data_IF_416986527117
#
_entry.id   IF_416986527117
#
_cell.length_a   1.000
_cell.length_b   1.000
_cell.length_c   1.000
_cell.angle_alpha   90.00
_cell.angle_beta   90.00
_cell.angle_gamma   90.00
#
_symmetry.space_group_name_H-M   'P 1'
#
loop_
_entity.id
_entity.type
_entity.pdbx_description
1 polymer ?
#
# COMPACT_ATOMS: atom_id res chain seq x y z
N UNK A 1 12.10 20.61 -21.08
CA UNK A 1 11.88 21.42 -20.44
C UNK A 1 12.51 21.43 -19.43
N UNK A 2 13.49 22.44 -18.54
CA UNK A 2 14.62 22.90 -17.76
C UNK A 2 13.77 22.69 -16.46
N UNK A 3 12.44 23.35 -16.07
CA UNK A 3 12.24 23.13 -14.80
C UNK A 3 11.36 22.56 -14.29
N UNK A 4 10.60 21.04 -15.55
CA UNK A 4 10.29 19.79 -15.55
C UNK A 4 10.99 18.69 -14.92
N UNK A 5 11.32 18.20 -14.17
CA UNK A 5 11.75 16.96 -13.71
C UNK A 5 11.11 15.88 -14.48
N UNK A 6 12.02 14.43 -14.41
CA UNK A 6 11.17 13.84 -14.78
C UNK A 6 10.79 12.96 -13.93
N UNK A 7 9.21 12.29 -14.57
CA UNK A 7 8.36 11.61 -14.07
C UNK A 7 9.18 10.67 -13.20
N UNK A 8 9.09 10.24 -11.25
CA UNK A 8 9.19 9.52 -10.60
C UNK A 8 8.40 8.73 -10.36
N UNK A 9 8.29 7.37 -10.28
CA UNK A 9 7.26 6.44 -9.35
C UNK A 9 7.30 6.95 -7.84
N UNK A 10 6.32 6.92 -7.55
CA UNK A 10 5.97 7.57 -6.18
C UNK A 10 5.35 6.21 -5.87
N UNK A 11 6.30 6.25 -3.92
CA UNK A 11 6.13 4.85 -3.49
C UNK A 11 5.22 5.57 -2.20
N UNK A 12 4.42 4.35 -1.56
CA UNK A 12 3.55 4.95 -0.12
C UNK A 12 3.64 4.35 0.85
N UNK A 13 3.84 5.11 1.83
CA UNK A 13 4.31 4.84 3.07
C UNK A 13 3.72 3.49 3.83
N UNK A 14 2.58 2.91 3.34
CA UNK A 14 2.12 1.42 3.29
C UNK A 14 2.51 0.52 2.64
N UNK A 15 3.13 0.80 1.32
CA UNK A 15 4.06 -0.05 0.66
C UNK A 15 5.74 -0.91 1.81
N UNK A 16 6.00 0.64 2.17
CA UNK A 16 7.28 0.52 2.83
C UNK A 16 6.79 -0.49 4.37
N UNK A 17 5.12 -0.36 4.95
CA UNK A 17 5.16 -0.93 6.22
C UNK A 17 4.81 -2.57 5.93
N UNK A 18 4.06 -2.61 4.81
CA UNK A 18 3.90 -4.02 3.96
C UNK A 18 5.31 -4.99 3.64
N UNK A 19 5.95 -4.07 3.40
CA UNK A 19 7.50 -4.81 3.14
C UNK A 19 8.12 -5.26 4.28
N UNK A 20 8.07 -4.33 5.55
CA UNK A 20 8.56 -4.45 6.88
C UNK A 20 7.87 -5.91 7.60
N UNK A 21 6.08 -5.57 7.25
CA UNK A 21 5.52 -6.67 7.88
C UNK A 21 5.92 -8.24 7.17
N UNK A 22 6.11 -8.55 6.08
CA UNK A 22 6.42 -9.27 5.40
C UNK A 22 7.78 -9.75 5.49
N UNK A 23 8.85 -9.04 6.10
CA UNK A 23 9.98 -9.44 6.30
C UNK A 23 9.62 -9.66 7.90
N UNK A 24 9.03 -9.39 8.80
CA UNK A 24 8.73 -9.82 9.79
C UNK A 24 8.10 -11.25 9.69
N UNK A 25 6.88 -11.61 8.79
CA UNK A 25 6.43 -12.77 8.96
C UNK A 25 7.47 -14.33 8.17
N UNK A 26 8.46 -13.59 6.97
CA UNK A 26 9.41 -14.39 7.01
C UNK A 26 10.42 -15.13 8.03
N UNK A 27 11.02 -13.98 8.59
CA UNK A 27 12.19 -14.27 9.58
C UNK A 27 10.87 -15.14 10.77
N UNK A 28 9.54 -14.97 11.29
CA UNK A 28 8.97 -15.66 11.88
C UNK A 28 8.42 -17.22 11.45
N UNK A 29 8.63 -17.38 10.02
CA UNK A 29 8.35 -18.72 9.34
C UNK A 29 9.85 -19.47 10.03
N UNK A 30 10.86 -19.08 9.34
CA UNK A 30 12.43 -19.88 9.74
C UNK A 30 12.50 -20.11 10.68
N UNK A 31 12.51 -19.08 12.02
CA UNK A 31 12.31 -19.68 13.31
C UNK A 31 11.64 -20.69 13.99
N UNK A 32 9.91 -20.76 13.18
CA UNK A 32 8.56 -21.89 13.44
C UNK A 32 9.33 -23.23 12.60
N UNK A 33 10.24 -23.01 11.52
CA UNK A 33 11.14 -24.04 10.92
C UNK A 33 12.02 -24.78 11.89
N UNK A 34 12.73 -23.88 12.03
CA UNK A 34 14.05 -24.29 12.82
C UNK A 34 13.98 -24.99 14.11
N UNK A 35 12.73 -24.25 14.69
CA UNK A 35 12.24 -25.02 16.27
C UNK A 35 11.82 -26.47 15.59
N UNK A 36 10.70 -26.58 14.77
CA UNK A 36 10.21 -27.85 14.37
C UNK A 36 11.19 -28.85 14.09
N UNK A 37 12.27 -28.24 13.24
CA UNK A 37 13.24 -28.78 12.85
C UNK A 37 13.95 -29.47 14.04
N UNK A 38 14.38 -29.14 15.05
CA UNK A 38 15.24 -28.86 16.23
C UNK A 38 14.61 -30.25 16.99
N UNK A 39 12.99 -30.25 17.22
CA UNK A 39 12.29 -30.80 18.07
C UNK A 39 12.13 -32.59 17.22
N UNK A 40 11.96 -32.31 16.12
CA UNK A 40 11.99 -33.75 14.98
C UNK A 40 13.40 -34.14 15.10
N UNK A 41 14.83 -33.48 15.45
CA UNK A 41 16.06 -34.36 15.72
C UNK A 41 15.77 -34.74 17.03
N UNK A 42 14.95 -34.08 18.20
CA UNK A 42 15.12 -34.64 19.53
C UNK A 42 14.37 -36.05 19.40
N UNK A 43 13.28 -35.80 18.27
CA UNK A 43 12.23 -37.07 18.29
C UNK A 43 13.11 -37.85 17.85
N UNK A 44 13.63 -38.04 16.97
CA UNK A 44 14.47 -38.89 16.74
C UNK A 44 15.61 -39.87 17.32
N UNK A 45 16.07 -39.22 18.00
CA UNK A 45 16.66 -39.37 18.81
C UNK A 45 16.45 -40.08 19.72
N UNK A 46 15.07 -39.40 20.53
CA UNK A 46 14.60 -40.49 21.67
C UNK A 46 13.97 -41.60 21.39
N UNK A 47 12.85 -41.55 20.90
CA UNK A 47 11.67 -42.35 20.11
C UNK A 47 11.86 -42.99 18.77
N UNK A 48 12.51 -42.09 17.53
CA UNK A 48 12.65 -42.91 16.72
C UNK A 48 13.18 -44.33 16.63
N UNK A 49 14.09 -44.03 16.73
CA UNK A 49 14.83 -45.28 16.70
C UNK A 49 14.22 -46.64 17.13
N UNK A 50 12.89 -46.52 17.96
CA UNK A 50 12.57 -47.66 18.20
C UNK A 50 11.33 -47.67 16.92
N UNK A 51 10.78 -46.36 16.33
CA UNK A 51 10.06 -47.22 15.16
C UNK A 51 10.43 -47.23 13.65
N UNK A 52 12.21 -47.49 13.65
CA UNK A 52 12.52 -47.73 11.92
C UNK A 52 12.51 -49.08 11.89
N UNK A 53 11.81 -49.72 13.27
CA UNK A 53 11.87 -50.75 13.19
C UNK A 53 10.54 -51.24 12.02
N UNK A 54 9.14 -50.19 12.16
CA UNK A 54 8.05 -50.70 11.37
C UNK A 54 7.61 -49.82 10.24
N UNK A 55 8.96 -48.58 9.95
CA UNK A 55 8.70 -47.87 8.74
C UNK A 55 10.12 -47.83 8.81
N UNK A 56 10.86 -48.67 7.55
CA UNK A 56 12.18 -48.23 7.41
C UNK A 56 12.00 -47.00 6.40
N UNK A 57 13.28 -46.35 6.46
CA UNK A 57 13.65 -44.98 5.35
C UNK A 57 14.06 -45.70 3.81
N UNK A 58 13.56 -44.53 2.96
CA UNK A 58 14.34 -45.33 1.75
C UNK A 58 15.68 -45.23 1.78
N UNK A 59 16.50 -45.61 0.70
CA UNK A 59 17.68 -46.09 0.24
C UNK A 59 18.78 -44.46 0.29
N UNK A 60 17.80 -43.77 -0.11
CA UNK A 60 18.54 -42.13 0.06
C UNK A 60 18.85 -41.40 1.49
N UNK A 61 18.46 -42.43 2.72
CA UNK A 61 19.07 -42.39 3.90
C UNK A 61 19.84 -43.34 4.52
N UNK A 62 21.56 -42.61 4.85
CA UNK A 62 22.36 -44.14 4.91
C UNK A 62 21.99 -45.22 5.76
N UNK A 63 21.80 -46.56 5.45
CA UNK A 63 21.28 -47.51 5.97
C UNK A 63 21.69 -47.89 7.58
N UNK A 64 20.66 -47.68 8.56
CA UNK A 64 20.79 -48.92 9.57
C UNK A 64 21.79 -49.03 10.63
N UNK A 65 23.00 -49.43 9.73
CA UNK A 65 24.23 -50.00 10.71
C UNK A 65 25.02 -49.34 11.11
N UNK A 66 25.45 -47.73 11.01
CA UNK A 66 26.03 -46.99 11.44
C UNK A 66 25.03 -46.05 12.50
N UNK A 67 25.01 -45.75 13.66
CA UNK A 67 24.35 -45.38 14.76
C UNK A 67 24.96 -43.28 14.60
N UNK A 68 25.17 -43.09 13.49
CA UNK A 68 26.05 -42.37 13.21
C UNK A 68 25.70 -40.58 13.26
N UNK A 69 25.85 -39.60 14.17
CA UNK A 69 25.20 -38.47 13.96
C UNK A 69 25.09 -37.33 12.78
N UNK A 70 25.29 -38.48 11.37
CA UNK A 70 25.16 -38.20 9.96
C UNK A 70 23.94 -38.32 9.62
N UNK A 71 23.15 -39.11 9.88
CA UNK A 71 21.99 -39.59 9.38
C UNK A 71 20.97 -38.89 10.23
N UNK A 72 20.71 -38.40 11.17
CA UNK A 72 20.01 -37.13 11.92
C UNK A 72 20.25 -36.13 11.40
N UNK A 73 21.56 -35.75 11.25
CA UNK A 73 21.61 -34.57 10.25
C UNK A 73 20.94 -34.14 9.32
N UNK A 74 21.01 -35.58 7.88
CA UNK A 74 20.24 -35.42 6.89
C UNK A 74 18.64 -35.22 6.96
N UNK A 75 18.11 -36.60 7.73
CA UNK A 75 16.97 -35.95 7.92
C UNK A 75 16.86 -35.09 8.68
N UNK A 76 17.30 -34.44 8.98
CA UNK A 76 16.96 -33.17 9.95
C UNK A 76 16.67 -31.85 8.89
N UNK A 77 17.93 -31.98 7.40
CA UNK A 77 18.01 -31.23 6.58
C UNK A 77 16.53 -31.23 5.74
N UNK A 78 16.24 -32.14 5.61
CA UNK A 78 14.93 -33.04 5.00
C UNK A 78 13.85 -32.38 5.02
N UNK A 79 13.52 -32.40 6.65
CA UNK A 79 12.39 -32.15 7.43
C UNK A 79 12.20 -30.67 7.55
N UNK A 80 13.85 -29.76 7.17
CA UNK A 80 13.80 -28.44 7.67
C UNK A 80 12.86 -28.07 6.34
N UNK A 81 13.19 -28.38 5.02
CA UNK A 81 12.80 -27.96 3.81
C UNK A 81 11.03 -28.27 3.82
N UNK A 82 10.30 -29.47 4.03
CA UNK A 82 9.69 -30.01 4.63
C UNK A 82 8.40 -29.09 4.91
N UNK A 83 8.94 -28.54 6.30
CA UNK A 83 8.34 -27.92 6.78
C UNK A 83 7.31 -26.17 6.58
N UNK A 84 9.31 -26.09 5.82
CA UNK A 84 8.71 -24.96 5.41
C UNK A 84 7.48 -24.92 3.99
N UNK A 85 8.04 -25.75 3.01
CA UNK A 85 6.65 -26.46 2.25
C UNK A 85 5.15 -26.56 3.06
N UNK A 86 4.68 -26.80 3.94
CA UNK A 86 3.75 -27.37 5.36
C UNK A 86 3.34 -25.75 5.09
N UNK A 87 4.01 -24.80 5.85
CA UNK A 87 3.92 -23.41 6.78
C UNK A 87 4.05 -22.47 5.75
N UNK A 88 4.36 -22.61 4.78
CA UNK A 88 4.30 -21.75 3.18
C UNK A 88 2.75 -20.88 3.47
N UNK A 89 1.72 -21.17 3.86
CA UNK A 89 0.30 -21.11 3.83
C UNK A 89 0.36 -19.42 5.06
N UNK A 90 1.41 -19.83 5.84
CA UNK A 90 1.77 -18.43 6.78
C UNK A 90 2.16 -16.96 5.48
N UNK A 91 2.65 -17.30 4.96
CA UNK A 91 3.32 -16.33 3.95
C UNK A 91 2.12 -15.56 3.07
N UNK A 92 1.31 -14.60 3.86
CA UNK A 92 -0.15 -14.24 2.65
C UNK A 92 0.21 -13.78 1.50
N UNK A 93 0.50 -14.19 0.46
CA UNK A 93 0.55 -13.90 -0.80
C UNK A 93 -0.79 -13.29 -1.07
N UNK A 94 -1.97 -13.95 -0.73
CA UNK A 94 -3.09 -13.10 -1.32
C UNK A 94 -3.31 -11.94 -0.40
N UNK A 95 -2.56 -11.28 1.10
CA UNK A 95 -2.69 -10.13 1.26
C UNK A 95 -1.90 -8.67 -0.04
N UNK A 96 -0.76 -9.35 -0.44
CA UNK A 96 -0.27 -8.01 -1.26
C UNK A 96 -1.12 -8.01 -2.14
N UNK A 97 -1.77 -9.12 -3.04
CA UNK A 97 -2.87 -9.17 -4.48
C UNK A 97 -3.94 -7.95 -3.89
N UNK A 98 -4.62 -8.73 -3.13
CA UNK A 98 -5.50 -8.36 -2.02
C UNK A 98 -5.78 -6.86 -2.00
N UNK A 99 -4.71 -5.70 -1.47
CA UNK A 99 -4.26 -4.74 -1.49
C UNK A 99 -4.39 -4.21 -2.83
N UNK A 100 -3.59 -4.55 -3.85
CA UNK A 100 -3.44 -3.82 -4.94
C UNK A 100 -5.15 -3.84 -5.72
N UNK A 101 -5.89 -4.82 -5.48
CA UNK A 101 -7.11 -5.10 -6.17
C UNK A 101 -7.92 -3.93 -5.29
N UNK A 102 -7.59 -3.92 -4.14
CA UNK A 102 -8.75 -2.89 -3.17
C UNK A 102 -8.05 -1.40 -3.90
N UNK A 103 -6.96 -1.08 -3.82
CA UNK A 103 -6.58 0.48 -4.65
C UNK A 103 -6.60 0.57 -6.24
N UNK A 104 -6.95 -0.20 -6.87
CA UNK A 104 -7.77 -0.59 -8.17
C UNK A 104 -9.25 -0.33 -7.88
N UNK A 105 -9.75 -0.75 -7.14
CA UNK A 105 -11.40 -0.27 -7.17
C UNK A 105 -11.61 0.60 -6.65
N UNK A 106 -10.88 1.55 -5.47
CA UNK A 106 -10.67 3.04 -5.01
C UNK A 106 -10.59 3.65 -6.09
N UNK A 107 -9.56 3.56 -6.87
CA UNK A 107 -9.31 4.58 -8.36
C UNK A 107 -10.24 4.38 -9.04
N UNK A 108 -11.07 3.49 -9.21
CA UNK A 108 -12.10 3.40 -10.16
C UNK A 108 -13.39 4.18 -9.74
N UNK A 109 -13.76 3.99 -8.26
CA UNK A 109 -14.87 5.00 -7.33
C UNK A 109 -14.59 6.52 -7.64
N UNK A 110 -12.91 6.92 -7.22
CA UNK A 110 -12.77 7.98 -7.69
C UNK A 110 -13.32 8.47 -9.26
N UNK A 111 -13.27 7.97 -9.92
CA UNK A 111 -13.71 8.27 -11.25
C UNK A 111 -15.08 8.50 -11.51
N UNK A 112 -16.12 7.69 -11.07
CA UNK A 112 -17.67 7.36 -10.53
C UNK A 112 -17.73 8.15 -10.36
N UNK A 113 -17.44 8.65 -8.85
CA UNK A 113 -17.98 10.57 -8.62
C UNK A 113 -18.73 10.96 -9.12
N UNK A 114 -19.88 11.63 -8.85
CA UNK A 114 -20.62 12.10 -9.36
C UNK A 114 -20.47 13.99 -8.97
N UNK A 115 -19.98 13.87 -7.79
CA UNK A 115 -19.85 15.05 -6.92
C UNK A 115 -18.62 15.75 -7.28
N UNK A 116 -17.68 14.86 -7.64
CA UNK A 116 -16.45 15.55 -8.65
C UNK A 116 -16.32 15.66 -9.98
N UNK A 117 -17.42 15.74 -10.65
CA UNK A 117 -18.00 15.93 -11.91
C UNK A 117 -17.94 17.21 -12.17
N UNK A 118 -16.98 18.04 -12.78
CA UNK A 118 -17.38 19.06 -13.32
C UNK A 118 -17.96 19.38 -14.46
N UNK A 119 -18.91 19.78 -14.31
CA UNK A 119 -19.79 20.26 -15.78
C UNK A 119 -19.76 21.66 -16.35
N UNK A 120 -19.33 22.32 -17.01
CA UNK A 120 -19.17 24.00 -18.14
C UNK A 120 -18.76 23.96 -19.30
N UNK A 121 -20.04 23.47 -19.61
CA UNK A 121 -20.98 23.46 -20.78
C UNK A 121 -20.57 22.31 -22.10
N UNK A 122 -19.36 22.85 -23.08
CA UNK A 122 -18.98 21.99 -23.61
C UNK A 122 -17.85 21.04 -23.41
N UNK A 123 -16.99 21.38 -22.07
CA UNK A 123 -16.25 20.96 -21.83
C UNK A 123 -16.13 20.36 -20.47
N UNK A 124 -17.18 19.63 -20.05
CA UNK A 124 -17.06 18.34 -18.85
C UNK A 124 -16.21 17.28 -18.73
N UNK A 125 -15.02 17.36 -17.18
CA UNK A 125 -14.37 17.01 -17.03
C UNK A 125 -14.52 15.97 -15.84
N UNK A 126 -14.77 14.80 -16.02
CA UNK A 126 -14.77 13.74 -14.63
C UNK A 126 -13.29 14.25 -13.77
N UNK A 127 -13.70 13.63 -12.39
CA UNK A 127 -12.34 13.30 -12.03
C UNK A 127 -11.30 12.06 -12.48
N UNK A 128 -10.37 11.84 -12.00
CA UNK A 128 -9.71 11.49 -13.09
C UNK A 128 -8.22 10.92 -12.40
N UNK A 129 -8.06 9.85 -11.58
CA UNK A 129 -7.20 9.07 -10.66
C UNK A 129 -6.08 8.46 -11.92
N UNK A 130 -4.41 9.21 -12.04
CA UNK A 130 -3.28 9.11 -12.87
C UNK A 130 -2.84 7.93 -12.62
N UNK A 131 -3.07 7.44 -11.04
CA UNK A 131 -2.26 6.79 -10.14
C UNK A 131 -2.74 6.00 -8.89
N UNK A 132 -2.99 4.85 -9.16
CA UNK A 132 -3.79 3.56 -8.17
C UNK A 132 -3.75 3.69 -7.01
N UNK A 133 -1.79 3.80 -7.03
CA UNK A 133 -1.13 3.90 -5.37
C UNK A 133 -1.71 4.48 -4.40
N UNK A 134 -1.63 6.18 -4.74
CA UNK A 134 -1.83 6.88 -4.18
C UNK A 134 -2.89 6.98 -3.33
N UNK A 135 -4.04 6.61 -3.85
CA UNK A 135 -5.29 6.38 -3.13
C UNK A 135 -5.45 6.54 -1.35
N UNK A 136 -5.10 6.23 -0.95
CA UNK A 136 -4.45 5.69 0.41
C UNK A 136 -3.91 7.17 1.06
N UNK A 137 -3.35 7.71 0.62
CA UNK A 137 -2.20 8.71 1.20
C UNK A 137 -2.91 10.06 1.35
N UNK A 138 -4.03 10.03 0.29
CA UNK A 138 -4.90 11.19 0.13
C UNK A 138 -6.15 11.11 1.47
N UNK A 139 -5.57 10.07 2.45
CA UNK A 139 -6.07 10.53 3.83
C UNK A 139 -5.46 11.00 4.87
N UNK A 140 -4.08 11.30 4.27
CA UNK A 140 -2.80 11.45 5.39
C UNK A 140 -2.32 12.61 4.99
N UNK A 141 -3.00 13.89 3.92
CA UNK A 141 -2.58 14.89 3.73
C UNK A 141 -2.55 15.96 4.60
N UNK A 142 -1.56 16.74 5.23
CA UNK A 142 -1.73 17.62 6.50
C UNK A 142 -1.33 19.12 5.94
N UNK A 143 -0.73 18.91 4.77
CA UNK A 143 -0.24 20.79 3.87
C UNK A 143 -0.72 20.60 2.81
N UNK A 144 -1.82 21.69 2.72
CA UNK A 144 -2.27 21.59 1.33
C UNK A 144 -1.68 23.14 0.81
N UNK A 145 -0.46 22.97 -0.38
CA UNK A 145 0.18 24.06 -1.36
C UNK A 145 -0.73 24.47 -2.30
N UNK A 146 -1.41 25.34 -2.17
CA UNK A 146 -2.39 25.78 -3.48
C UNK A 146 -2.01 27.45 -4.25
N UNK A 147 -1.93 27.05 -5.59
CA UNK A 147 -1.21 28.29 -6.05
C UNK A 147 -2.74 29.39 -6.63
N UNK A 148 -2.24 30.69 -6.11
CA UNK A 148 -2.98 31.38 -6.37
C UNK A 148 -4.14 31.99 -7.31
N UNK A 149 -3.32 31.63 -8.66
CA UNK A 149 -3.75 32.17 -9.95
C UNK A 149 -3.95 30.76 -10.67
N UNK A 150 -5.40 30.49 -11.55
CA UNK A 150 -5.67 29.36 -12.13
C UNK A 150 -6.17 28.12 -11.13
N UNK A 151 -6.01 28.29 -9.86
CA UNK A 151 -6.58 27.42 -8.74
C UNK A 151 -7.33 28.06 -7.94
N UNK A 152 -6.79 29.27 -6.89
CA UNK A 152 -7.84 29.87 -6.07
C UNK A 152 -8.73 30.72 -6.80
N UNK A 153 -8.06 31.91 -7.89
CA UNK A 153 -8.44 32.64 -8.93
C UNK A 153 -8.95 32.27 -10.01
N UNK A 154 -10.30 32.41 -10.31
CA UNK A 154 -10.46 32.54 -12.27
C UNK A 154 -9.89 33.62 -12.92
N UNK A 155 -9.18 32.82 -14.12
CA UNK A 155 -8.76 34.31 -14.62
C UNK A 155 -9.53 34.68 -15.12
N UNK A 156 -10.47 35.60 -14.88
CA UNK A 156 -11.54 36.70 -15.04
C UNK A 156 -11.41 38.08 -14.20
N UNK A 157 -10.90 38.98 -14.84
CA UNK A 157 -11.34 40.42 -13.96
C UNK A 157 -12.17 41.19 -14.34
N UNK A 158 -13.35 41.36 -13.45
CA UNK A 158 -14.21 41.75 -13.63
C UNK A 158 -14.34 42.76 -13.01
N UNK A 159 -14.64 44.59 -13.97
CA UNK A 159 -14.06 46.16 -12.88
C UNK A 159 -15.38 45.60 -12.32
N UNK A 160 -15.32 46.22 -10.67
CA UNK A 160 -16.33 46.19 -10.04
C UNK A 160 -16.37 47.16 -9.40
N UNK A 161 -15.25 48.41 -9.20
CA UNK A 161 -15.92 49.63 -8.11
C UNK A 161 -14.43 50.16 -8.98
N UNK A 162 -14.55 51.72 -8.72
CA UNK A 162 -13.72 53.24 -8.70
C UNK A 162 -14.18 54.11 -8.10
N UNK A 163 -12.97 54.53 -7.54
CA UNK A 163 -13.27 56.23 -6.79
C UNK A 163 -12.70 57.17 -7.74
N UNK A 164 -13.38 58.25 -7.79
CA UNK A 164 -13.00 59.25 -9.31
C UNK A 164 -13.18 60.82 -8.32
N UNK A 165 -12.20 61.53 -7.73
CA UNK A 165 -11.99 63.01 -7.58
C UNK A 165 -13.16 63.04 -5.85
N UNK A 166 -13.02 61.91 -5.26
CA UNK A 166 -13.44 61.53 -3.78
C UNK A 166 -14.88 61.03 -3.56
N UNK A 167 -15.74 60.22 -5.48
CA UNK A 167 -17.11 60.00 -5.10
C UNK A 167 -16.54 58.06 -5.27
N UNK A 168 -16.67 57.46 -4.99
CA UNK A 168 -17.01 56.57 -4.99
C UNK A 168 -18.43 55.76 -6.11
N UNK A 169 -18.10 54.97 -7.34
CA UNK A 169 -18.70 54.84 -8.34
C UNK A 169 -18.49 52.94 -8.14
N UNK A 170 -19.94 52.56 -8.27
CA UNK A 170 -20.12 51.13 -8.59
C UNK A 170 -20.79 50.17 -7.35
N UNK A 171 -21.69 49.48 -7.61
CA UNK A 171 -22.85 48.97 -6.20
C UNK A 171 -22.09 48.63 -5.62
N UNK A 172 -22.47 48.95 -3.98
CA UNK A 172 -21.64 48.28 -2.71
C UNK A 172 -22.61 47.20 -2.54
N UNK A 173 -22.28 45.91 -2.76
CA UNK A 173 -22.77 44.92 -2.26
C UNK A 173 -22.16 44.49 -0.97
N UNK A 174 -23.24 44.47 0.37
CA UNK A 174 -23.05 43.59 1.71
C UNK A 174 -22.52 42.68 1.88
N UNK A 175 -22.21 42.25 3.08
CA UNK A 175 -21.53 41.16 3.33
C UNK A 175 -22.60 39.99 3.28
N UNK A 176 -23.79 40.49 2.99
CA UNK A 176 -25.41 39.25 2.86
C UNK A 176 -25.79 39.92 1.10
N UNK A 177 -24.62 41.07 0.44
CA UNK A 177 -25.32 40.41 -1.13
C UNK A 177 -25.70 41.47 -1.85
N UNK A 178 -26.31 42.58 -0.72
CA UNK A 178 -27.75 43.46 -1.00
C UNK A 178 -26.53 44.39 -1.81
N UNK A 179 -27.31 45.31 -2.58
CA UNK A 179 -26.91 46.40 -3.20
C UNK A 179 -27.46 47.76 -1.83
N UNK A 180 -26.18 48.19 -1.70
CA UNK A 180 -26.39 49.72 -0.44
C UNK A 180 -25.98 50.61 -2.03
N UNK A 181 -27.63 51.24 -1.71
CA UNK A 181 -27.11 52.82 -2.43
C UNK A 181 -25.96 53.43 -1.96
N UNK A 182 -25.00 54.06 -2.17
CA UNK A 182 -24.59 54.96 -1.72
C UNK A 182 -25.10 56.68 -1.95
N UNK A 183 -25.78 56.83 -0.97
CA UNK A 183 -26.57 58.09 -1.38
C UNK A 183 -25.36 59.04 -1.34
N UNK A 184 -25.87 60.45 -2.16
CA UNK A 184 -24.74 61.66 -2.55
C UNK A 184 -23.85 61.86 -0.68
#
# INVERSE_FOLDING_TARGET
>A
MMNSGKAKFKRTSLDRFLNILIMGIVLFLIAMCLICTILCGVWEWTTGRWFTDYLPWDDIVPNRHQHGSQQIAVISFLMFFSYVILLNTVVPISLYVSVEIIRFIHSLWINYDQEMYYENGENSVPARAHTTTLNEELGQVQYVFSDKTGTLTRNIMTFNKCTINGICYGNVFDARGEAVEIGP
#
